data_IF_923736511961
#
_entry.id   IF_923736511961
#
_cell.length_a   1.000
_cell.length_b   1.000
_cell.length_c   1.000
_cell.angle_alpha   90.00
_cell.angle_beta   90.00
_cell.angle_gamma   90.00
#
_symmetry.space_group_name_H-M   'P 1'
#
loop_
_entity.id
_entity.type
_entity.pdbx_description
1 polymer ?
#
# COMPACT_ATOMS: atom_id res chain seq x y z
N UNK A 1 6.75 15.61 7.59
CA UNK A 1 6.15 13.80 7.37
C UNK A 1 7.07 13.43 7.97
N UNK A 2 6.54 12.64 8.51
CA UNK A 2 7.54 11.68 9.31
C UNK A 2 7.92 10.51 8.66
N UNK A 3 8.28 9.17 9.02
CA UNK A 3 8.77 8.20 8.23
C UNK A 3 7.56 7.00 7.71
N UNK A 4 6.72 7.16 9.06
CA UNK A 4 5.16 6.72 8.84
C UNK A 4 4.61 7.16 7.78
N UNK A 5 4.70 8.28 8.03
CA UNK A 5 3.80 9.12 6.76
C UNK A 5 3.64 9.16 5.48
N UNK A 6 5.29 9.45 5.23
CA UNK A 6 5.67 8.73 3.78
C UNK A 6 5.60 7.92 3.08
N UNK A 7 5.72 6.45 4.00
CA UNK A 7 5.86 5.22 3.58
C UNK A 7 4.06 5.18 3.78
N UNK A 8 3.28 5.57 4.33
CA UNK A 8 2.30 5.56 3.98
C UNK A 8 1.78 6.07 2.63
N UNK A 9 1.85 7.26 2.00
CA UNK A 9 2.15 7.64 0.83
C UNK A 9 2.39 6.84 0.05
N UNK A 10 3.89 6.38 0.08
CA UNK A 10 4.24 5.48 -0.85
C UNK A 10 3.22 4.25 -1.08
N UNK A 11 2.90 3.97 -0.25
CA UNK A 11 1.96 2.34 -0.43
C UNK A 11 0.51 3.22 -0.85
N UNK A 12 0.12 4.21 -0.85
CA UNK A 12 -1.28 4.30 -1.65
C UNK A 12 -0.58 4.49 -3.21
N UNK A 13 0.27 5.28 -3.45
CA UNK A 13 0.75 5.63 -4.74
C UNK A 13 0.82 4.09 -5.45
N UNK A 14 1.83 3.01 -4.93
CA UNK A 14 1.81 1.93 -5.06
C UNK A 14 0.51 0.75 -5.32
N UNK A 15 -0.46 1.02 -4.17
CA UNK A 15 -2.23 0.60 -4.31
C UNK A 15 -2.60 1.02 -6.13
N UNK A 16 -2.89 2.31 -6.32
CA UNK A 16 -3.15 2.72 -7.25
C UNK A 16 -2.61 2.42 -8.66
N UNK A 17 -0.72 2.49 -8.48
CA UNK A 17 0.18 2.07 -9.62
C UNK A 17 -0.39 1.00 -9.85
N UNK A 18 -0.78 -0.24 -8.79
CA UNK A 18 -1.35 -1.83 -9.22
C UNK A 18 -2.59 -1.66 -9.83
N UNK A 19 -3.51 -0.76 -9.41
CA UNK A 19 -5.20 -1.29 -10.23
C UNK A 19 -4.66 -0.27 -11.47
N UNK A 20 -4.26 0.04 -11.56
CA UNK A 20 -3.88 1.00 -13.14
C UNK A 20 -3.44 0.16 -14.42
N UNK A 21 -2.20 -0.71 -13.59
CA UNK A 21 -1.51 -1.84 -14.33
C UNK A 21 -2.50 -2.98 -15.04
N UNK A 22 -3.20 -3.33 -13.38
CA UNK A 22 -3.96 -4.64 -13.95
C UNK A 22 -5.54 -3.91 -15.29
N UNK A 23 -6.06 -2.39 -14.85
CA UNK A 23 -6.61 -1.95 -15.87
C UNK A 23 -6.03 -2.29 -17.54
N UNK A 24 -4.99 -2.10 -16.89
CA UNK A 24 -4.00 -1.66 -18.64
C UNK A 24 -3.50 -3.01 -19.29
N UNK A 25 -3.37 -3.55 -18.71
CA UNK A 25 -3.46 -5.66 -18.72
C UNK A 25 -4.57 -5.75 -19.52
N UNK A 26 -5.52 -5.52 -18.91
CA UNK A 26 -6.90 -5.77 -19.67
C UNK A 26 -7.11 -5.22 -21.20
N UNK A 27 -6.91 -3.88 -20.94
CA UNK A 27 -7.19 -3.07 -22.00
C UNK A 27 -6.46 -3.74 -23.35
N UNK A 28 -5.19 -3.65 -23.21
CA UNK A 28 -3.92 -4.08 -24.08
C UNK A 28 -4.16 -5.42 -24.34
N UNK A 29 -4.88 -6.23 -23.64
CA UNK A 29 -5.11 -7.31 -23.74
C UNK A 29 -6.36 -7.50 -25.00
N UNK A 30 -7.29 -6.72 -24.63
CA UNK A 30 -8.56 -6.92 -25.47
C UNK A 30 -8.61 -6.17 -26.81
N UNK A 31 -7.26 -4.99 -26.99
CA UNK A 31 -6.94 -4.64 -27.91
C UNK A 31 -5.77 -5.19 -29.37
N UNK A 32 -5.71 -6.58 -28.38
CA UNK A 32 -5.12 -7.74 -29.27
C UNK A 32 -3.43 -6.94 -29.10
N UNK A 33 -3.33 -6.24 -28.58
CA UNK A 33 -1.72 -5.79 -28.16
C UNK A 33 -0.95 -6.34 -27.14
N UNK A 34 -0.65 -7.64 -27.29
CA UNK A 34 0.02 -8.52 -26.02
C UNK A 34 1.05 -8.34 -25.58
N UNK A 35 1.81 -8.50 -26.40
CA UNK A 35 3.20 -7.61 -26.04
C UNK A 35 3.23 -6.57 -24.94
N UNK A 36 2.23 -5.67 -24.93
CA UNK A 36 2.10 -4.74 -24.25
C UNK A 36 1.42 -4.68 -22.93
N UNK A 37 0.34 -5.62 -23.07
CA UNK A 37 -0.55 -6.41 -21.90
C UNK A 37 0.49 -7.44 -20.70
N UNK A 38 1.36 -8.38 -21.72
CA UNK A 38 2.20 -9.07 -20.70
C UNK A 38 3.38 -8.24 -20.18
N UNK A 39 4.01 -6.66 -20.60
CA UNK A 39 4.72 -5.93 -20.14
C UNK A 39 3.86 -5.17 -19.10
N UNK A 40 2.53 -5.08 -19.03
CA UNK A 40 1.77 -4.24 -18.09
C UNK A 40 2.03 -5.29 -16.71
N UNK A 41 1.34 -6.49 -17.05
CA UNK A 41 1.04 -7.63 -16.14
C UNK A 41 2.17 -7.66 -15.49
N UNK A 42 3.47 -7.61 -15.79
CA UNK A 42 5.24 -7.71 -15.32
C UNK A 42 5.09 -6.72 -13.94
N UNK A 43 5.22 -5.63 -14.78
CA UNK A 43 4.49 -4.51 -13.73
C UNK A 43 3.74 -4.42 -12.56
N UNK A 44 2.86 -4.41 -13.26
CA UNK A 44 1.83 -4.84 -11.95
C UNK A 44 2.11 -5.48 -10.92
N UNK A 45 2.99 -7.07 -11.13
CA UNK A 45 3.34 -7.91 -10.37
C UNK A 45 4.43 -7.37 -9.24
N UNK A 46 5.28 -7.11 -10.07
CA UNK A 46 6.13 -5.99 -9.64
C UNK A 46 6.10 -5.07 -8.41
N UNK A 47 4.86 -3.96 -9.11
CA UNK A 47 4.25 -3.37 -8.11
C UNK A 47 3.70 -3.37 -6.76
N UNK A 48 3.11 -4.84 -6.88
CA UNK A 48 1.98 -5.36 -5.59
C UNK A 48 3.35 -6.20 -5.08
N UNK A 49 4.02 -6.95 -5.28
CA UNK A 49 5.45 -7.39 -4.55
C UNK A 49 6.15 -5.77 -3.50
N UNK A 50 6.31 -4.82 -4.61
CA UNK A 50 6.69 -3.74 -3.69
C UNK A 50 5.94 -3.10 -2.76
N UNK A 51 4.73 -3.33 -3.48
CA UNK A 51 3.39 -2.74 -2.13
C UNK A 51 3.12 -3.09 -0.58
N UNK A 52 3.74 -4.16 -0.92
CA UNK A 52 3.42 -5.20 0.07
C UNK A 52 4.72 -5.22 1.14
N UNK A 53 6.10 -5.13 0.48
CA UNK A 53 7.17 -4.18 1.10
C UNK A 53 7.09 -3.43 2.17
N UNK A 54 5.97 -2.19 1.31
CA UNK A 54 6.70 -1.09 1.71
C UNK A 54 5.39 -0.59 2.77
N UNK A 55 4.52 -1.75 2.45
CA UNK A 55 3.42 -1.85 3.70
C UNK A 55 3.41 -2.10 4.93
N UNK A 56 4.58 -3.15 5.07
CA UNK A 56 4.69 -3.79 6.46
C UNK A 56 6.00 -2.88 7.00
N UNK A 57 6.74 -2.35 5.82
CA UNK A 57 7.80 -1.21 6.74
C UNK A 57 7.00 -0.20 7.19
N UNK A 58 5.84 0.46 6.36
CA UNK A 58 4.97 1.64 7.03
C UNK A 58 4.04 0.99 8.25
N UNK A 59 3.77 0.12 8.85
CA UNK A 59 2.82 -0.76 9.80
C UNK A 59 4.54 -0.49 11.05
N UNK A 60 5.97 -1.09 10.91
CA UNK A 60 6.51 -1.11 11.60
C UNK A 60 6.73 0.26 11.86
N UNK A 61 7.03 1.31 11.03
CA UNK A 61 7.34 2.96 11.50
C UNK A 61 6.10 3.54 11.87
N UNK A 62 4.76 2.86 11.99
CA UNK A 62 3.91 3.82 12.27
C UNK A 62 3.66 3.31 13.95
N UNK A 63 3.95 1.82 13.95
CA UNK A 63 4.41 1.43 15.65
C UNK A 63 5.18 1.82 16.10
N UNK A 64 6.31 2.20 15.84
CA UNK A 64 7.69 2.55 16.36
C UNK A 64 7.54 4.28 16.62
N UNK A 65 6.68 4.62 16.03
CA UNK A 65 6.26 6.36 16.22
C UNK A 65 5.01 6.32 17.04
N UNK A 66 4.51 5.65 16.95
CA UNK A 66 2.78 5.83 18.18
C UNK A 66 2.84 4.12 19.05
N UNK A 67 3.50 3.96 19.57
CA UNK A 67 3.44 2.43 20.31
C UNK A 67 2.43 2.45 21.68
N UNK A 68 1.59 3.86 21.81
CA UNK A 68 0.68 3.96 22.24
C UNK A 68 -0.54 3.09 22.42
N UNK A 69 -0.42 3.02 21.01
CA UNK A 69 -2.10 2.47 20.12
C UNK A 69 -1.68 1.48 19.46
N UNK A 70 -0.80 0.45 20.47
CA UNK A 70 -0.45 -0.82 19.91
C UNK A 70 -0.09 -1.57 21.28
N UNK A 71 -0.81 -2.71 22.07
CA UNK A 71 -0.69 -3.91 22.70
C UNK A 71 0.91 -4.46 22.91
N UNK A 72 1.07 -5.30 23.85
CA UNK A 72 2.33 -6.12 23.34
C UNK A 72 2.46 -7.11 22.94
N UNK A 73 1.30 -7.25 22.12
CA UNK A 73 1.17 -8.40 20.76
C UNK A 73 1.70 -7.76 19.44
N UNK A 74 1.51 -6.01 19.68
CA UNK A 74 1.94 -5.15 18.14
C UNK A 74 0.59 -5.10 17.70
N UNK A 75 -0.65 -5.96 18.27
CA UNK A 75 -1.96 -5.43 17.58
C UNK A 75 -2.31 -3.95 17.92
N UNK A 76 -2.93 -3.48 16.92
CA UNK A 76 -3.60 -1.80 16.93
C UNK A 76 -4.62 -1.87 17.57
N UNK A 77 -4.84 -0.88 18.83
CA UNK A 77 -5.82 -1.59 20.25
C UNK A 77 -6.51 0.31 19.81
N UNK A 78 -6.33 0.98 19.10
CA UNK A 78 -6.75 2.69 18.43
C UNK A 78 -6.53 3.24 19.62
N UNK A 79 -7.11 4.92 19.63
CA UNK A 79 -7.25 5.93 20.09
C UNK A 79 -7.43 5.49 21.35
N UNK A 80 -6.66 5.80 23.02
CA UNK A 80 -7.15 5.76 23.87
C UNK A 80 -7.94 6.66 24.21
N UNK A 81 -7.90 8.12 23.80
CA UNK A 81 -8.62 9.30 24.10
C UNK A 81 -9.92 9.28 23.08
N UNK A 82 -10.93 8.87 24.60
CA UNK A 82 -12.15 9.17 23.82
C UNK A 82 -12.98 10.51 24.04
N UNK A 83 -12.44 10.80 22.88
CA UNK A 83 -13.31 12.64 22.16
C UNK A 83 -13.97 12.55 20.65
N UNK A 84 -14.31 12.02 20.57
CA UNK A 84 -15.50 11.72 19.53
C UNK A 84 -16.74 12.73 20.56
N UNK A 85 -16.40 13.90 20.62
CA UNK A 85 -17.19 14.65 20.65
C UNK A 85 -18.37 14.18 19.59
N UNK A 86 -19.38 13.74 19.77
CA UNK A 86 -20.49 13.79 18.94
C UNK A 86 -21.38 15.62 19.37
#
# INVERSE_FOLDING_TARGET
>A
MTRAESLSVATQHLSDAVRGLDGAARVLDRAGVLGASDQAQRLHDGTKSLHTEISLAASVAHRAERPEFYDESGRWVGRTDGTEKH
#
